data_IF_950017948978
#
_entry.id   IF_950017948978
#
_cell.length_a   1.000
_cell.length_b   1.000
_cell.length_c   1.000
_cell.angle_alpha   90.00
_cell.angle_beta   90.00
_cell.angle_gamma   90.00
#
_symmetry.space_group_name_H-M   'P 1'
#
loop_
_entity.id
_entity.type
_entity.pdbx_description
1 polymer ?
#
# COMPACT_ATOMS: atom_id res chain seq x y z
N UNK A 1 -13.90 12.31 4.17
CA UNK A 1 -14.26 12.40 5.36
C UNK A 1 -14.74 10.73 5.86
N UNK A 2 -13.72 10.61 6.81
CA UNK A 2 -13.44 9.43 7.33
C UNK A 2 -13.84 9.54 9.69
N UNK A 3 -14.53 9.77 10.00
CA UNK A 3 -14.64 9.58 11.23
C UNK A 3 -14.19 8.03 11.68
N UNK A 4 -13.45 8.62 12.60
CA UNK A 4 -13.34 7.80 14.05
C UNK A 4 -13.76 6.61 13.90
N UNK A 5 -13.95 5.09 13.46
CA UNK A 5 -14.26 3.99 13.77
C UNK A 5 -13.14 3.44 14.62
N UNK A 6 -13.13 3.58 15.71
CA UNK A 6 -12.50 2.80 17.04
C UNK A 6 -12.61 1.52 16.66
N UNK A 7 -12.07 0.91 17.18
CA UNK A 7 -12.41 -0.79 17.52
C UNK A 7 -12.95 -0.62 18.40
N UNK A 8 -14.46 -1.16 18.53
CA UNK A 8 -15.31 -1.23 19.86
C UNK A 8 -15.83 -2.69 19.67
N UNK A 9 -15.51 -3.53 20.95
CA UNK A 9 -16.69 -4.47 21.30
C UNK A 9 -15.89 -5.47 19.66
N UNK A 10 -14.66 -5.78 19.58
CA UNK A 10 -14.28 -6.94 18.30
C UNK A 10 -14.79 -6.69 17.24
N UNK A 11 -14.81 -5.46 16.92
CA UNK A 11 -15.48 -5.33 15.49
C UNK A 11 -14.87 -3.81 15.21
N UNK A 12 -14.48 -3.58 13.89
CA UNK A 12 -14.07 -2.75 13.09
C UNK A 12 -14.49 -2.28 11.68
N UNK A 13 -13.44 -1.46 10.88
CA UNK A 13 -13.78 -1.12 9.90
C UNK A 13 -13.23 -2.15 8.51
N UNK A 14 -13.30 -2.46 7.54
CA UNK A 14 -12.51 -2.77 6.73
C UNK A 14 -11.21 -2.08 6.20
N UNK A 15 -10.10 -2.72 6.33
CA UNK A 15 -8.74 -1.41 5.51
C UNK A 15 -8.94 -1.53 4.19
N UNK A 16 -9.78 -2.29 3.47
CA UNK A 16 -9.50 -2.40 2.00
C UNK A 16 -10.76 -1.59 1.35
N UNK A 17 -11.69 -0.43 2.60
CA UNK A 17 -12.64 0.21 2.08
C UNK A 17 -12.50 1.33 3.02
N UNK A 18 -11.43 1.38 3.85
CA UNK A 18 -11.75 2.91 4.42
C UNK A 18 -10.45 2.88 5.53
N UNK A 19 -9.85 4.22 5.66
CA UNK A 19 -8.44 4.38 6.21
C UNK A 19 -9.22 4.24 7.63
N UNK A 20 -8.67 3.15 8.31
CA UNK A 20 -8.81 2.67 9.81
C UNK A 20 -7.78 3.35 11.06
N UNK A 21 -8.66 4.79 11.13
CA UNK A 21 -8.42 5.79 11.96
C UNK A 21 -8.16 7.30 11.25
N UNK A 22 -6.93 7.76 12.12
CA UNK A 22 -7.39 9.44 11.61
C UNK A 22 -6.04 9.15 10.76
N UNK A 23 -5.87 10.13 9.33
CA UNK A 23 -4.59 10.09 8.54
C UNK A 23 -3.53 11.67 9.59
N UNK A 24 -4.01 12.04 10.42
CA UNK A 24 -3.58 12.49 11.10
C UNK A 24 -2.98 12.14 12.35
N UNK A 25 -3.28 11.06 12.76
CA UNK A 25 -2.77 10.32 13.95
C UNK A 25 -1.18 9.45 13.87
N UNK A 26 -0.46 9.27 14.50
CA UNK A 26 0.14 8.27 13.81
C UNK A 26 0.34 7.09 14.59
N UNK A 27 -0.58 6.83 15.63
CA UNK A 27 -1.18 5.65 16.33
C UNK A 27 -2.63 4.49 15.34
N UNK A 28 -2.47 5.11 14.52
CA UNK A 28 -3.54 5.19 13.26
C UNK A 28 -3.41 3.77 12.82
N UNK A 29 -4.18 2.99 12.36
CA UNK A 29 -4.03 1.55 11.37
C UNK A 29 -3.43 1.83 10.14
N UNK A 30 -4.07 2.93 9.40
CA UNK A 30 -4.17 3.09 7.88
C UNK A 30 -5.03 2.25 6.72
N UNK A 31 -4.40 2.10 5.78
CA UNK A 31 -5.58 1.37 5.03
C UNK A 31 -4.60 0.92 3.71
N UNK A 32 -5.56 0.09 3.19
CA UNK A 32 -4.76 -0.63 1.52
C UNK A 32 -5.41 -0.07 0.65
N UNK A 33 -4.67 -0.88 -1.31
CA UNK A 33 -4.48 -0.33 -2.04
C UNK A 33 -5.81 0.24 -3.11
N UNK A 34 -7.40 -0.04 -2.15
CA UNK A 34 -8.33 -0.05 -2.76
C UNK A 34 -8.63 1.58 -2.85
N UNK A 35 -8.14 1.64 -1.40
CA UNK A 35 -8.64 2.81 -0.35
C UNK A 35 -8.04 4.20 -1.07
N UNK A 36 -6.54 4.42 -1.16
CA UNK A 36 -5.79 4.96 -1.89
C UNK A 36 -5.92 4.92 -3.36
N UNK A 37 -6.31 4.07 -4.45
CA UNK A 37 -7.16 3.87 -5.56
C UNK A 37 -8.22 4.88 -5.89
N UNK A 38 -9.25 4.82 -4.75
CA UNK A 38 -10.18 5.65 -4.77
C UNK A 38 -10.30 6.78 -4.31
N UNK A 39 -9.38 7.16 -3.47
CA UNK A 39 -8.78 9.27 -3.34
C UNK A 39 -8.13 9.56 -4.66
N UNK A 40 -7.01 9.01 -4.65
CA UNK A 40 -6.18 9.19 -6.14
C UNK A 40 -7.11 9.22 -7.57
N UNK A 41 -8.49 8.58 -7.50
CA UNK A 41 -9.14 9.07 -8.82
C UNK A 41 -9.80 9.93 -8.50
N UNK A 42 -10.56 10.03 -7.49
CA UNK A 42 -10.97 11.72 -7.44
C UNK A 42 -9.85 12.69 -7.16
N UNK A 43 -8.73 12.72 -6.88
CA UNK A 43 -8.16 13.72 -6.70
C UNK A 43 -7.28 14.24 -8.51
N UNK A 44 -6.88 13.19 -9.03
CA UNK A 44 -5.74 13.26 -10.70
C UNK A 44 -6.89 12.12 -11.48
N UNK A 45 -7.71 11.78 -11.19
CA UNK A 45 -8.53 10.24 -12.25
C UNK A 45 -8.60 11.34 -13.49
N UNK A 46 -9.11 12.89 -13.91
CA UNK A 46 -9.28 13.16 -14.98
C UNK A 46 -7.72 13.52 -15.69
N UNK A 47 -6.35 13.59 -15.16
CA UNK A 47 -5.39 13.35 -16.00
C UNK A 47 -4.96 12.08 -16.02
N UNK A 48 -5.04 11.45 -15.02
CA UNK A 48 -4.24 9.72 -14.68
C UNK A 48 -5.38 8.92 -15.01
N UNK A 49 -4.84 7.35 -15.53
CA UNK A 49 -5.56 6.34 -14.81
C UNK A 49 -4.94 6.02 -13.67
N UNK A 50 -5.54 5.48 -12.79
CA UNK A 50 -5.37 4.90 -11.43
C UNK A 50 -5.91 4.08 -11.44
N UNK A 51 -4.63 2.86 -11.12
CA UNK A 51 -5.38 1.33 -11.06
C UNK A 51 -4.88 0.52 -9.96
N UNK A 52 -5.77 -0.44 -9.43
CA UNK A 52 -5.47 -1.25 -7.97
C UNK A 52 -4.50 -2.45 -9.11
N UNK A 53 -3.66 -2.50 -8.28
CA UNK A 53 -2.54 -3.87 -8.99
C UNK A 53 -2.44 -5.19 -8.09
N UNK A 54 -3.24 -4.86 -6.52
CA UNK A 54 -3.08 -5.93 -5.94
C UNK A 54 -3.18 -7.19 -6.38
N UNK A 55 -2.10 -8.66 -5.93
CA UNK A 55 -2.23 -9.15 -6.44
C UNK A 55 -0.85 -9.77 -7.45
N UNK A 56 -0.21 -8.57 -7.80
CA UNK A 56 0.82 -8.09 -8.95
C UNK A 56 2.08 -8.79 -8.24
N UNK A 57 3.15 -9.72 -9.04
CA UNK A 57 4.19 -9.65 -8.03
C UNK A 57 5.23 -8.26 -8.47
N UNK A 58 6.50 -7.85 -7.69
CA UNK A 58 7.11 -7.24 -7.79
C UNK A 58 7.68 -7.09 -9.36
N UNK A 59 8.26 -8.00 -9.73
CA UNK A 59 8.68 -7.98 -11.32
C UNK A 59 7.77 -7.65 -12.43
N UNK A 60 6.36 -8.17 -11.75
CA UNK A 60 5.08 -7.68 -12.97
C UNK A 60 4.84 -6.02 -12.59
N UNK A 61 5.11 -5.49 -11.88
CA UNK A 61 5.25 -4.46 -10.92
C UNK A 61 6.16 -3.49 -11.90
N UNK A 62 7.41 -4.25 -11.74
CA UNK A 62 8.66 -3.76 -12.81
C UNK A 62 8.45 -3.50 -14.02
N UNK A 63 8.32 -4.50 -14.64
CA UNK A 63 7.74 -4.80 -16.11
C UNK A 63 6.94 -3.54 -16.61
N UNK A 64 5.71 -3.69 -16.06
CA UNK A 64 4.53 -2.73 -16.20
C UNK A 64 4.86 -1.19 -16.17
N UNK A 65 5.38 -0.93 -15.12
CA UNK A 65 5.24 0.51 -14.63
C UNK A 65 6.70 1.00 -14.39
N UNK A 66 8.14 0.74 -13.56
CA UNK A 66 9.12 1.07 -13.70
C UNK A 66 9.76 1.16 -14.98
N UNK A 67 9.67 0.19 -15.52
CA UNK A 67 10.65 0.20 -17.14
C UNK A 67 9.83 1.39 -17.88
N UNK A 68 9.15 1.22 -18.08
CA UNK A 68 8.36 2.77 -18.54
C UNK A 68 8.51 4.07 -17.47
N UNK A 69 9.26 4.21 -16.66
CA UNK A 69 9.20 5.50 -15.79
C UNK A 69 8.48 5.88 -14.68
N UNK A 70 7.47 4.90 -14.67
CA UNK A 70 6.25 5.44 -13.74
C UNK A 70 6.68 4.52 -12.07
N UNK A 71 6.50 5.31 -11.07
CA UNK A 71 6.53 4.95 -9.97
C UNK A 71 5.68 3.79 -9.36
N UNK A 72 5.60 3.52 -8.62
CA UNK A 72 4.61 2.12 -7.75
C UNK A 72 4.03 2.71 -6.74
N UNK A 73 2.94 2.36 -5.88
CA UNK A 73 2.55 2.79 -4.47
C UNK A 73 2.55 1.35 -4.56
N UNK A 74 3.53 1.24 -3.29
CA UNK A 74 3.58 -0.50 -2.86
C UNK A 74 3.57 -0.49 -1.13
N UNK A 75 3.15 -1.41 -0.80
CA UNK A 75 2.27 -2.06 0.19
C UNK A 75 4.19 -3.26 0.93
N UNK A 76 4.44 -2.97 2.11
CA UNK A 76 5.18 -4.20 2.55
C UNK A 76 5.70 -4.01 4.12
N UNK A 77 6.52 -4.34 4.55
CA UNK A 77 6.48 -3.89 6.07
C UNK A 77 7.41 -2.77 6.64
N UNK A 78 7.40 -1.94 7.59
CA UNK A 78 8.46 -0.73 8.16
C UNK A 78 10.17 -1.64 7.76
N UNK A 79 10.98 -0.75 7.02
CA UNK A 79 12.30 -1.37 7.14
C UNK A 79 12.79 -2.88 6.84
N UNK A 80 11.63 -3.09 6.04
CA UNK A 80 11.49 -4.62 5.61
C UNK A 80 11.93 -5.74 6.59
N UNK A 81 11.11 -5.35 7.63
CA UNK A 81 11.32 -6.39 8.92
C UNK A 81 10.41 -7.38 8.82
N UNK A 82 10.61 -8.21 9.83
CA UNK A 82 9.13 -9.30 9.22
C UNK A 82 8.06 -8.71 10.08
N UNK A 83 6.96 -9.33 9.47
CA UNK A 83 5.68 -9.01 9.66
C UNK A 83 5.22 -9.16 11.42
N UNK A 84 4.21 -8.58 12.23
CA UNK A 84 4.36 -8.59 13.05
C UNK A 84 2.84 -8.75 13.25
N UNK A 85 2.09 -10.22 13.40
CA UNK A 85 1.02 -9.99 13.91
C UNK A 85 0.74 -8.73 14.94
N UNK A 86 -0.52 -8.25 14.47
CA UNK A 86 -1.06 -7.23 15.15
C UNK A 86 -2.47 -7.49 16.03
N UNK A 87 -3.43 -6.47 16.12
CA UNK A 87 -4.65 -6.83 16.92
C UNK A 87 -5.54 -7.77 16.00
N UNK A 88 -6.61 -8.39 16.02
CA UNK A 88 -7.74 -8.82 15.27
C UNK A 88 -8.92 -8.45 15.82
N UNK A 89 -10.43 -7.83 14.66
CA UNK A 89 -11.19 -7.73 14.83
C UNK A 89 -11.84 -8.28 13.38
N UNK A 90 -13.30 -8.46 13.64
CA UNK A 90 -14.48 -8.75 12.89
C UNK A 90 -14.91 -7.17 12.01
N UNK A 91 -14.80 -7.77 10.86
CA UNK A 91 -15.49 -6.73 9.91
C UNK A 91 -16.75 -6.70 9.61
N UNK A 92 -17.04 -5.36 10.13
CA UNK A 92 -18.45 -4.44 10.37
C UNK A 92 -19.36 -4.96 9.07
N UNK A 93 -19.15 -5.40 8.09
CA UNK A 93 -19.95 -5.11 6.86
C UNK A 93 -19.96 -6.91 6.07
N UNK A 94 -19.10 -7.74 6.87
CA UNK A 94 -19.30 -9.35 6.58
C UNK A 94 -19.04 -10.27 7.91
N UNK A 95 -18.64 -9.44 8.83
CA UNK A 95 -18.35 -10.23 10.43
C UNK A 95 -17.67 -11.29 10.34
N UNK A 96 -16.37 -11.37 9.23
CA UNK A 96 -15.29 -12.32 8.69
C UNK A 96 -14.26 -11.42 9.68
N UNK A 97 -13.16 -12.23 10.47
CA UNK A 97 -11.96 -12.15 11.13
C UNK A 97 -11.19 -11.33 10.45
N UNK A 98 -10.51 -10.70 10.66
CA UNK A 98 -9.25 -9.45 9.92
C UNK A 98 -8.21 -9.10 10.78
N UNK A 99 -7.09 -9.63 10.82
CA UNK A 99 -5.80 -9.52 11.19
C UNK A 99 -4.82 -8.59 10.90
N UNK A 100 -4.50 -7.73 11.32
CA UNK A 100 -3.80 -6.29 11.11
C UNK A 100 -2.02 -6.72 11.38
N UNK A 101 -1.58 -6.51 10.57
CA UNK A 101 0.07 -6.23 10.35
C UNK A 101 0.47 -5.14 10.34
N UNK A 102 0.85 -5.26 12.10
CA UNK A 102 1.54 -3.87 12.94
C UNK A 102 2.13 -3.17 12.35
N UNK A 103 3.21 -3.64 11.59
CA UNK A 103 4.45 -3.65 10.66
C UNK A 103 4.01 -2.98 9.32
N UNK A 104 2.79 -2.94 9.16
CA UNK A 104 2.21 -2.26 7.60
C UNK A 104 2.49 -1.02 7.45
N UNK A 105 3.46 -0.52 5.67
CA UNK A 105 3.95 0.37 5.53
C UNK A 105 3.70 0.48 4.17
N UNK A 106 3.40 1.75 4.05
CA UNK A 106 3.18 2.21 2.51
C UNK A 106 4.92 3.04 2.14
N UNK A 107 5.24 2.60 1.21
CA UNK A 107 6.57 3.31 0.03
C UNK A 107 5.81 3.50 -1.53
N UNK A 108 7.18 4.05 -2.29
CA UNK A 108 6.88 4.10 -3.48
C UNK A 108 8.27 3.12 -4.12
N UNK A 109 7.73 2.48 -4.85
CA UNK A 109 8.74 1.45 -5.57
C UNK A 109 9.35 2.66 -6.98
N UNK A 110 10.51 2.94 -6.79
CA UNK A 110 11.19 3.77 -7.96
C UNK A 110 12.01 3.43 -8.70
N UNK A 111 12.62 1.83 -8.68
CA UNK A 111 13.63 1.39 -9.57
C UNK A 111 14.46 -0.07 -9.09
N UNK A 112 14.99 -0.52 -9.75
CA UNK A 112 15.65 -1.63 -8.94
C UNK A 112 16.66 -1.91 -10.27
N UNK A 113 17.97 -2.65 -9.42
CA UNK A 113 18.60 -3.30 -9.87
C UNK A 113 18.65 -4.63 -9.82
N UNK A 114 20.03 -6.04 -10.06
CA UNK A 114 20.05 -6.81 -10.20
C UNK A 114 19.80 -7.90 -9.09
N UNK A 115 19.90 -7.13 -7.64
CA UNK A 115 19.86 -8.06 -6.63
C UNK A 115 18.75 -7.07 -5.78
N UNK A 116 18.51 -5.84 -6.03
CA UNK A 116 17.87 -4.81 -5.24
C UNK A 116 16.46 -4.09 -5.77
N UNK A 117 15.46 -3.64 -5.07
CA UNK A 117 14.59 -2.76 -5.38
C UNK A 117 14.48 -1.78 -4.51
N UNK A 118 14.47 -0.38 -5.21
CA UNK A 118 14.78 1.12 -4.97
C UNK A 118 13.20 1.06 -4.06
N UNK A 119 12.99 2.34 -2.78
CA UNK A 119 12.27 2.91 -3.06
C UNK A 119 12.23 4.19 -2.30
N UNK A 120 11.32 4.60 -2.24
CA UNK A 120 11.36 6.29 -1.74
C UNK A 120 10.70 6.21 -0.83
N UNK A 121 11.19 6.20 0.85
CA UNK A 121 10.33 5.49 1.92
C UNK A 121 10.49 6.76 2.79
N UNK A 122 9.09 7.22 3.46
CA UNK A 122 8.84 8.86 4.27
C UNK A 122 9.38 8.07 5.55
N UNK A 123 9.63 7.05 5.91
CA UNK A 123 9.45 6.61 7.21
C UNK A 123 11.05 6.97 7.64
N UNK A 124 10.65 7.65 8.87
CA UNK A 124 11.79 7.90 9.45
C UNK A 124 13.29 8.89 8.97
N UNK A 125 13.33 9.32 7.70
CA UNK A 125 14.09 10.14 6.99
C UNK A 125 14.78 8.62 5.87
N UNK A 126 14.18 7.64 5.76
CA UNK A 126 14.81 6.70 5.09
C UNK A 126 15.61 7.26 3.73
N UNK A 127 14.16 8.32 2.89
CA UNK A 127 14.28 8.85 1.57
C UNK A 127 14.36 7.28 0.50
N UNK A 128 15.84 7.75 -0.68
CA UNK A 128 15.69 6.50 -1.41
C UNK A 128 16.31 5.59 -0.76
N UNK A 129 15.97 4.56 -0.59
CA UNK A 129 16.38 3.58 -0.14
C UNK A 129 16.44 2.32 -0.81
N UNK A 130 17.62 0.84 -0.62
CA UNK A 130 17.43 -0.36 -1.58
C UNK A 130 16.98 -1.51 -0.49
N UNK A 131 16.55 -2.73 -0.90
CA UNK A 131 16.11 -3.88 -0.39
C UNK A 131 16.90 -4.57 -1.26
N UNK A 132 16.95 -6.24 -0.83
CA UNK A 132 17.03 -7.37 -1.57
C UNK A 132 15.77 -7.53 -1.67
N UNK A 133 15.92 -8.21 -3.34
CA UNK A 133 14.88 -8.79 -3.42
C UNK A 133 13.67 -9.75 -3.28
N UNK A 134 14.30 -10.93 -2.58
CA UNK A 134 13.82 -11.69 -1.74
C UNK A 134 12.94 -11.37 -0.50
N UNK A 135 13.69 -10.14 0.04
CA UNK A 135 13.11 -9.69 1.14
C UNK A 135 11.54 -8.93 0.92
N UNK A 136 11.86 -8.07 -0.15
CA UNK A 136 10.67 -7.23 -0.73
C UNK A 136 9.82 -7.76 -0.65
N UNK A 137 9.69 -9.11 -1.56
CA UNK A 137 8.84 -10.14 -2.53
C UNK A 137 8.34 -10.93 -0.95
N UNK A 138 8.85 -11.35 -0.14
CA UNK A 138 8.27 -11.56 1.27
C UNK A 138 7.25 -10.53 2.20
N UNK A 139 8.13 -9.64 2.19
CA UNK A 139 7.41 -8.63 2.75
C UNK A 139 5.75 -8.66 2.02
N UNK A 140 5.92 -8.11 0.85
CA UNK A 140 4.83 -7.54 -0.09
C UNK A 140 3.65 -8.77 0.04
N UNK A 141 3.85 -10.40 -0.30
CA UNK A 141 3.09 -11.53 0.43
C UNK A 141 2.38 -10.91 1.77
N UNK A 142 3.27 -10.60 2.76
CA UNK A 142 2.25 -10.13 4.18
C UNK A 142 1.39 -9.18 4.06
N UNK A 143 1.39 -8.25 2.97
CA UNK A 143 0.52 -7.32 3.03
C UNK A 143 0.04 -7.30 1.92
N UNK A 144 -0.61 -8.60 1.42
CA UNK A 144 -1.45 -8.98 0.35
C UNK A 144 -1.02 -8.77 -1.07
N UNK A 145 0.72 -8.63 -1.02
CA UNK A 145 0.67 -8.14 -2.94
C UNK A 145 0.31 -6.78 -3.03
N UNK A 146 -0.12 -5.63 -1.92
CA UNK A 146 -0.86 -4.06 -2.60
C UNK A 146 -0.42 -4.07 -3.22
N UNK A 147 -0.60 -3.01 -4.11
CA UNK A 147 0.05 -1.66 -5.21
C UNK A 147 -1.23 -1.41 -5.72
N UNK A 148 -0.68 0.12 -5.90
CA UNK A 148 -1.49 1.60 -6.77
C UNK A 148 -0.75 1.77 -7.59
N UNK A 149 -0.58 1.53 -9.29
CA UNK A 149 -0.65 1.98 -10.33
C UNK A 149 -1.00 3.35 -10.83
N UNK A 150 -0.43 4.15 -11.60
CA UNK A 150 -0.77 5.60 -11.83
C UNK A 150 -0.32 5.78 -12.96
N UNK A 151 -0.67 5.93 -14.33
CA UNK A 151 -0.31 6.04 -15.64
C UNK A 151 -0.68 7.34 -16.03
N UNK A 152 -0.17 8.67 -16.70
CA UNK A 152 -0.96 9.54 -17.43
C UNK A 152 -1.22 8.97 -18.56
N UNK A 153 -2.82 9.83 -18.34
CA UNK A 153 -3.49 9.68 -20.21
C UNK A 153 -2.91 10.33 -21.06
N UNK A 154 -3.12 9.46 -22.37
CA UNK A 154 -2.41 10.24 -23.31
C UNK A 154 -3.94 10.88 -24.21
N UNK A 155 -3.02 12.51 -24.34
CA UNK A 155 -3.73 13.04 -24.25
C UNK A 155 -3.78 13.09 -26.06
N UNK A 156 -4.86 12.47 -26.72
CA UNK A 156 -5.18 12.48 -28.20
C UNK A 156 -5.56 13.70 -28.59
N UNK A 157 -4.39 14.45 -29.30
CA UNK A 157 -4.61 16.11 -30.21
C UNK A 157 -5.90 15.28 -31.27
#
# INVERSE_FOLDING_TARGET
>A
VGSEMCIRDSYGPDPHRYFCGSPYDDESFGCYAPVIREALEKIIGAEYTVTDETGMTTDELVEKYIDQGMPVIYWACINMRDPIVGPQWKLLDTGETFTWISNEHCMLLVGYDEDSYYFNDPYENNGCIRYPKTVVEDRHKAQHMQAVGVVRKTVIQ
#
